data_IF_783443604998
#
_entry.id   IF_783443604998
#
_cell.length_a   1.000
_cell.length_b   1.000
_cell.length_c   1.000
_cell.angle_alpha   90.00
_cell.angle_beta   90.00
_cell.angle_gamma   90.00
#
_symmetry.space_group_name_H-M   'P 1'
#
loop_
_entity.id
_entity.type
_entity.pdbx_description
1 polymer ?
#
# COMPACT_ATOMS: atom_id res chain seq x y z
N UNK A 1 57.66 15.88 -19.16
CA UNK A 1 57.11 15.48 -17.33
C UNK A 1 58.22 14.60 -16.51
N UNK A 2 58.29 13.41 -17.19
CA UNK A 2 59.69 12.34 -16.70
C UNK A 2 61.21 12.89 -17.17
N UNK A 3 61.18 13.53 -17.99
CA UNK A 3 62.37 14.30 -18.61
C UNK A 3 63.39 15.36 -17.65
N UNK A 4 62.08 15.80 -17.28
CA UNK A 4 62.48 16.60 -15.88
C UNK A 4 62.41 16.35 -14.97
N UNK A 5 61.92 15.13 -14.53
CA UNK A 5 62.25 14.48 -13.17
C UNK A 5 63.61 13.45 -13.16
N UNK A 6 63.95 13.09 -14.42
CA UNK A 6 65.23 12.55 -14.71
C UNK A 6 66.22 13.48 -14.35
N UNK A 7 66.52 15.00 -14.74
CA UNK A 7 67.28 15.89 -14.76
C UNK A 7 67.27 15.65 -13.68
N UNK A 8 66.63 16.32 -12.67
CA UNK A 8 66.31 16.65 -11.50
C UNK A 8 66.66 15.46 -10.21
N UNK A 9 66.72 14.47 -10.45
CA UNK A 9 67.94 13.24 -10.22
C UNK A 9 69.04 13.33 -10.61
N UNK A 10 69.33 13.68 -11.56
CA UNK A 10 70.99 13.50 -11.97
C UNK A 10 71.34 14.68 -11.68
N UNK A 11 71.21 15.90 -11.53
CA UNK A 11 71.43 17.10 -10.77
C UNK A 11 71.52 16.74 -8.97
N UNK A 12 70.88 15.96 -9.01
CA UNK A 12 71.11 15.85 -7.17
C UNK A 12 71.95 14.71 -7.09
N UNK A 13 72.36 14.09 -7.81
CA UNK A 13 73.34 12.82 -7.92
C UNK A 13 74.73 13.43 -7.93
N UNK A 14 74.72 13.97 -8.61
CA UNK A 14 76.12 15.29 -9.13
C UNK A 14 76.44 16.27 -7.75
N UNK A 15 75.45 16.73 -7.50
CA UNK A 15 75.56 17.75 -6.31
C UNK A 15 75.94 16.49 -5.13
N UNK A 16 75.64 15.74 -4.86
CA UNK A 16 76.08 14.82 -3.60
C UNK A 16 77.32 14.23 -3.90
N UNK A 17 77.50 13.76 -5.02
CA UNK A 17 78.84 13.78 -5.63
C UNK A 17 79.97 14.76 -5.75
N UNK A 18 79.88 15.59 -5.87
CA UNK A 18 80.97 16.74 -5.50
C UNK A 18 80.86 17.49 -3.89
N UNK A 19 79.70 16.98 -3.23
CA UNK A 19 79.88 17.09 -1.65
C UNK A 19 80.61 16.14 -0.48
N UNK A 20 80.66 14.98 -1.44
CA UNK A 20 81.40 13.80 -0.89
C UNK A 20 83.35 14.00 -1.38
N UNK A 21 83.28 14.65 -1.90
CA UNK A 21 84.93 15.34 -2.07
C UNK A 21 85.56 15.92 -0.53
N UNK A 22 85.96 15.71 -0.04
CA UNK A 22 86.57 16.14 1.13
C UNK A 22 87.40 17.94 0.79
N UNK A 23 87.14 18.49 1.97
CA UNK A 23 88.15 19.49 1.77
C UNK A 23 87.71 21.00 1.11
N UNK A 24 86.98 21.60 0.79
CA UNK A 24 86.83 22.61 0.61
C UNK A 24 86.53 23.75 1.66
N UNK A 25 87.32 24.56 2.18
CA UNK A 25 87.98 25.83 3.00
C UNK A 25 86.25 26.71 3.03
N UNK A 26 86.69 27.02 4.81
CA UNK A 26 85.70 28.02 5.13
C UNK A 26 84.97 29.14 4.15
N UNK A 27 85.35 29.43 3.79
CA UNK A 27 85.60 30.85 2.70
C UNK A 27 85.00 30.28 0.91
N UNK A 28 84.15 30.32 0.39
CA UNK A 28 84.16 29.72 -1.06
C UNK A 28 82.62 29.49 -1.52
N UNK A 29 82.44 29.59 -2.99
CA UNK A 29 81.41 29.76 -3.67
C UNK A 29 80.54 28.56 -3.87
N UNK A 30 80.58 27.93 -2.92
CA UNK A 30 79.97 26.84 -2.40
C UNK A 30 78.46 27.41 -1.52
N UNK A 31 78.47 28.66 -0.63
CA UNK A 31 76.96 29.61 -0.54
C UNK A 31 76.23 29.83 -1.40
N UNK A 32 76.68 30.49 -2.48
CA UNK A 32 76.41 31.16 -3.53
C UNK A 32 75.28 29.62 -4.70
N UNK A 33 75.85 28.60 -4.54
CA UNK A 33 75.42 27.33 -5.19
C UNK A 33 74.06 27.21 -4.25
N UNK A 34 74.13 26.97 -2.90
CA UNK A 34 73.40 26.58 -2.04
C UNK A 34 72.04 27.52 -2.11
N UNK A 35 72.17 28.54 -1.75
CA UNK A 35 71.52 29.99 -2.33
C UNK A 35 70.66 29.73 -3.04
N UNK A 36 70.94 29.10 -4.76
CA UNK A 36 70.51 29.28 -5.85
C UNK A 36 69.44 28.39 -6.09
N UNK A 37 69.81 27.04 -5.08
CA UNK A 37 69.51 25.38 -5.28
C UNK A 37 68.01 25.67 -4.17
N UNK A 38 68.28 26.25 -2.69
CA UNK A 38 67.27 26.00 -2.01
C UNK A 38 66.10 26.30 -2.52
N UNK A 39 65.74 27.16 -3.56
CA UNK A 39 64.11 28.23 -3.74
C UNK A 39 63.65 27.08 -5.30
N UNK A 40 64.90 26.37 -5.61
CA UNK A 40 64.19 25.29 -6.63
C UNK A 40 63.90 24.22 -5.61
N UNK A 41 64.53 23.45 -4.48
CA UNK A 41 63.71 22.18 -4.00
C UNK A 41 62.46 22.74 -2.94
N UNK A 42 62.58 24.02 -2.52
CA UNK A 42 61.46 24.17 -1.97
C UNK A 42 60.10 24.50 -2.83
N UNK A 43 60.36 25.05 -4.28
CA UNK A 43 59.47 24.89 -5.38
C UNK A 43 58.73 23.61 -5.59
N UNK A 44 59.92 22.33 -6.18
CA UNK A 44 59.78 21.05 -6.38
C UNK A 44 58.95 20.08 -4.99
N UNK A 45 59.11 21.10 -3.97
CA UNK A 45 58.38 20.14 -2.55
C UNK A 45 57.02 21.03 -2.25
N UNK A 46 57.18 22.01 -2.84
CA UNK A 46 55.42 22.97 -2.59
C UNK A 46 54.82 22.59 -3.78
N UNK A 47 55.06 21.70 -4.55
CA UNK A 47 54.19 20.98 -6.20
C UNK A 47 54.29 19.92 -5.67
N UNK A 48 55.38 19.21 -5.51
CA UNK A 48 54.93 17.55 -4.90
C UNK A 48 53.80 17.85 -3.73
N UNK A 49 53.98 18.30 -2.91
CA UNK A 49 52.27 18.35 -1.88
C UNK A 49 51.39 18.98 -2.49
N UNK A 50 51.35 20.10 -3.14
CA UNK A 50 50.03 20.35 -4.36
C UNK A 50 49.25 19.44 -4.78
N UNK A 51 50.43 18.53 -5.48
CA UNK A 51 50.00 16.98 -6.71
C UNK A 51 49.07 16.00 -5.33
N UNK A 52 49.94 15.87 -4.08
CA UNK A 52 49.50 14.58 -3.62
C UNK A 52 48.40 15.18 -2.41
N UNK A 53 47.83 16.44 -2.50
CA UNK A 53 46.81 17.04 -1.94
C UNK A 53 45.44 16.88 -2.65
N UNK A 54 45.79 17.48 -3.39
CA UNK A 54 45.04 17.09 -4.97
C UNK A 54 44.36 15.79 -5.48
N UNK A 55 45.59 14.85 -5.49
CA UNK A 55 45.30 13.37 -5.44
C UNK A 55 44.48 13.19 -4.16
N UNK A 56 45.13 13.39 -3.12
CA UNK A 56 44.05 13.26 -1.95
C UNK A 56 42.52 13.12 -1.80
N UNK A 57 42.39 14.42 -2.03
CA UNK A 57 40.92 14.92 -2.14
C UNK A 57 39.69 14.34 -3.17
N UNK A 58 40.85 14.18 -4.72
CA UNK A 58 40.38 13.72 -5.61
C UNK A 58 39.84 12.13 -5.19
N UNK A 59 40.45 11.62 -4.79
CA UNK A 59 40.35 9.81 -4.02
C UNK A 59 39.32 10.00 -3.24
N UNK A 60 39.07 11.19 -1.97
CA UNK A 60 38.40 11.13 -0.86
C UNK A 60 36.95 11.41 -1.77
N UNK A 61 36.59 11.99 -2.69
CA UNK A 61 35.61 12.70 -3.38
C UNK A 61 34.54 11.67 -3.92
N UNK A 62 35.73 10.33 -4.48
CA UNK A 62 35.19 9.48 -5.36
C UNK A 62 34.85 8.15 -4.74
N UNK A 63 35.19 8.30 -3.12
CA UNK A 63 35.20 7.43 -2.27
C UNK A 63 33.94 7.48 -1.34
N UNK A 64 33.68 8.88 -0.96
CA UNK A 64 32.36 9.44 -0.17
C UNK A 64 30.88 9.48 -1.49
N UNK A 65 31.51 9.58 -3.13
CA UNK A 65 30.45 9.63 -3.25
C UNK A 65 29.82 7.67 -3.95
N UNK A 66 31.10 7.22 -3.80
CA UNK A 66 30.73 5.59 -4.36
C UNK A 66 29.65 5.09 -2.52
N UNK A 67 30.08 5.92 -1.86
CA UNK A 67 29.95 5.21 -0.66
C UNK A 67 28.47 6.43 -0.26
N UNK A 68 28.05 7.30 -0.73
CA UNK A 68 26.70 7.84 -1.29
C UNK A 68 25.81 7.10 -1.62
N UNK A 69 26.39 6.40 -3.14
CA UNK A 69 25.48 5.99 -3.94
C UNK A 69 24.88 4.24 -3.45
N UNK A 70 25.52 3.99 -2.65
CA UNK A 70 25.50 2.76 -1.67
C UNK A 70 24.89 2.91 -0.43
N UNK A 71 24.88 3.72 0.21
CA UNK A 71 23.73 4.44 1.02
C UNK A 71 22.51 4.84 1.11
N UNK A 72 22.53 5.57 -0.40
CA UNK A 72 21.29 5.59 -1.32
C UNK A 72 20.44 4.52 -1.84
N UNK A 73 21.18 3.07 -2.09
CA UNK A 73 20.24 2.15 -2.61
C UNK A 73 19.99 1.30 -1.23
N UNK A 74 20.79 1.23 -0.37
CA UNK A 74 20.66 0.79 0.94
C UNK A 74 19.15 0.84 1.38
N UNK A 75 18.97 2.77 1.29
CA UNK A 75 17.98 3.13 2.23
C UNK A 75 16.77 3.12 1.13
N UNK A 76 16.67 2.77 0.09
CA UNK A 76 15.75 2.76 -1.18
C UNK A 76 15.53 1.06 -0.53
N UNK A 77 16.04 0.15 -0.57
CA UNK A 77 15.69 -1.48 -0.18
C UNK A 77 15.06 -0.91 1.12
N UNK A 78 15.94 -0.75 1.90
CA UNK A 78 15.32 -0.40 3.44
C UNK A 78 13.48 0.20 3.70
N UNK A 79 13.57 0.69 2.89
CA UNK A 79 12.03 1.81 2.40
C UNK A 79 10.87 0.84 1.85
N UNK A 80 11.56 0.23 0.69
CA UNK A 80 11.37 -1.00 -0.07
C UNK A 80 10.62 -2.11 1.22
N UNK A 81 11.38 -2.63 1.85
CA UNK A 81 11.44 -3.42 2.83
C UNK A 81 9.96 -3.01 3.77
N UNK A 82 10.22 -1.78 4.61
CA UNK A 82 9.35 -1.33 5.32
C UNK A 82 8.07 -1.17 4.65
N UNK A 83 7.82 -0.64 3.66
CA UNK A 83 6.44 -0.56 2.94
C UNK A 83 5.72 -2.05 2.70
N UNK A 84 6.47 -2.84 2.06
CA UNK A 84 6.54 -4.68 2.03
C UNK A 84 5.89 -4.96 3.26
N UNK A 85 6.62 -4.74 4.56
CA UNK A 85 5.96 -5.40 6.04
C UNK A 85 4.56 -4.40 6.61
N UNK A 86 4.50 -3.57 6.37
CA UNK A 86 3.72 -2.89 6.30
C UNK A 86 2.29 -3.53 5.58
N UNK A 87 2.50 -3.40 4.91
CA UNK A 87 1.34 -4.61 3.77
C UNK A 87 1.01 -5.59 4.45
N UNK A 88 2.33 -6.54 4.51
CA UNK A 88 2.27 -7.39 4.97
C UNK A 88 1.24 -7.70 6.71
N UNK A 89 1.80 -6.80 7.15
CA UNK A 89 0.89 -6.68 8.18
C UNK A 89 -0.76 -6.27 8.43
N UNK A 90 -0.68 -5.27 7.64
CA UNK A 90 -2.31 -4.93 7.80
C UNK A 90 -2.97 -6.17 6.91
N UNK A 91 -2.19 -7.08 5.66
CA UNK A 91 -3.62 -8.07 5.37
C UNK A 91 -3.35 -9.10 6.10
N UNK A 92 -1.98 -9.20 7.55
CA UNK A 92 -2.19 -10.54 8.45
C UNK A 92 -3.71 -9.98 9.23
N UNK A 93 -3.85 -8.59 9.66
CA UNK A 93 -4.91 -7.96 10.71
C UNK A 93 -6.08 -8.26 9.86
N UNK A 94 -6.29 -8.17 8.40
CA UNK A 94 -7.59 -8.01 7.71
C UNK A 94 -8.42 -9.74 8.04
N UNK A 95 -6.88 -10.72 7.33
CA UNK A 95 -7.28 -11.46 7.22
C UNK A 95 -7.60 -12.69 8.78
N UNK A 96 -6.98 -12.18 9.84
CA UNK A 96 -7.58 -12.38 10.86
C UNK A 96 -9.03 -11.89 11.48
N UNK A 97 -9.16 -10.85 10.98
CA UNK A 97 -10.60 -10.58 11.24
C UNK A 97 -11.42 -11.41 10.36
N UNK A 98 -11.12 -11.39 9.19
CA UNK A 98 -11.96 -12.60 7.95
C UNK A 98 -12.27 -14.03 9.25
N UNK A 99 -11.24 -14.39 9.50
CA UNK A 99 -11.14 -15.63 10.40
C UNK A 99 -11.78 -16.27 11.49
N UNK A 100 -11.86 -14.81 11.98
CA UNK A 100 -12.53 -14.49 13.09
C UNK A 100 -14.10 -14.59 13.11
N UNK A 101 -14.43 -14.00 12.13
CA UNK A 101 -15.76 -13.48 11.53
C UNK A 101 -16.38 -14.52 10.65
N UNK A 102 -15.89 -15.46 10.32
CA UNK A 102 -15.82 -16.99 9.90
C UNK A 102 -16.53 -17.96 11.06
N UNK A 103 -15.93 -17.78 12.39
CA UNK A 103 -16.39 -19.03 12.84
C UNK A 103 -17.64 -18.01 13.24
N UNK A 104 -18.39 -16.75 13.30
CA UNK A 104 -19.60 -16.83 13.61
C UNK A 104 -20.88 -16.82 12.71
N UNK A 105 -20.46 -17.35 11.60
CA UNK A 105 -21.27 -17.82 10.73
C UNK A 105 -21.40 -19.82 10.78
N UNK A 106 -22.82 -19.76 11.05
CA UNK A 106 -23.01 -21.23 10.89
C UNK A 106 -22.94 -21.98 9.59
N UNK A 107 -23.24 -21.15 8.98
CA UNK A 107 -22.96 -21.54 7.46
C UNK A 107 -21.51 -21.85 6.94
N UNK A 108 -21.82 -23.06 5.51
CA UNK A 108 -20.10 -22.97 5.19
C UNK A 108 -19.75 -21.66 4.37
N UNK A 109 -18.32 -21.43 4.50
CA UNK A 109 -18.14 -20.43 4.07
C UNK A 109 -16.89 -20.15 3.65
N UNK A 110 -16.57 -20.04 2.35
CA UNK A 110 -15.13 -19.74 2.00
C UNK A 110 -14.72 -18.30 1.49
N UNK A 111 -13.17 -18.59 1.82
CA UNK A 111 -12.89 -17.23 1.17
C UNK A 111 -12.41 -16.82 -0.33
N UNK A 112 -12.78 -15.63 -0.26
CA UNK A 112 -12.42 -14.94 -1.88
C UNK A 112 -11.60 -13.55 -2.16
N UNK A 113 -11.14 -13.63 -3.19
CA UNK A 113 -9.86 -12.06 -3.56
C UNK A 113 -10.90 -11.85 -4.52
N UNK A 114 -10.83 -10.32 -4.34
CA UNK A 114 -11.31 -9.78 -5.53
C UNK A 114 -9.90 -9.74 -6.98
N UNK A 115 -10.34 -10.32 -7.70
CA UNK A 115 -9.93 -10.21 -9.25
C UNK A 115 -9.80 -8.89 -10.31
N UNK A 116 -10.85 -8.32 -10.03
CA UNK A 116 -11.59 -6.82 -10.92
C UNK A 116 -13.01 -6.47 -10.33
N UNK A 117 -13.29 -5.19 -10.84
CA UNK A 117 -14.19 -4.15 -10.18
C UNK A 117 -14.23 -3.90 -11.58
N UNK A 118 -15.95 -3.69 -12.10
CA UNK A 118 -16.62 -3.17 -13.33
C UNK A 118 -16.39 -1.89 -13.41
N UNK A 119 -15.59 -1.06 -14.52
CA UNK A 119 -15.40 0.38 -14.27
C UNK A 119 -16.45 0.96 -14.88
N UNK A 120 -18.17 0.46 -14.79
CA UNK A 120 -18.71 1.13 -15.59
C UNK A 120 -19.51 1.90 -14.52
N UNK A 121 -20.18 3.28 -14.31
CA UNK A 121 -20.16 4.29 -13.28
C UNK A 121 -21.98 3.36 -13.24
N UNK A 122 -22.39 2.74 -14.12
CA UNK A 122 -24.10 1.99 -14.02
C UNK A 122 -24.26 0.83 -13.11
N UNK A 123 -22.87 -0.42 -13.20
CA UNK A 123 -23.40 -1.14 -12.48
C UNK A 123 -21.87 -1.68 -11.53
N UNK A 124 -22.34 -1.54 -10.26
CA UNK A 124 -21.70 -1.76 -9.09
C UNK A 124 -21.73 -3.04 -8.71
N UNK A 125 -20.41 -3.78 -9.67
CA UNK A 125 -19.93 -4.85 -9.65
C UNK A 125 -18.81 -5.22 -9.60
N UNK A 126 -17.91 -6.63 -8.55
CA UNK A 126 -16.94 -7.18 -8.91
C UNK A 126 -16.77 -8.56 -8.70
N UNK A 127 -15.60 -8.79 -9.32
CA UNK A 127 -15.52 -10.32 -9.87
C UNK A 127 -14.45 -10.80 -8.80
N UNK A 128 -14.64 -12.48 -8.25
CA UNK A 128 -13.98 -12.45 -7.38
C UNK A 128 -13.45 -14.18 -7.79
N UNK A 129 -11.60 -14.53 -7.40
CA UNK A 129 -11.50 -15.63 -7.87
C UNK A 129 -12.02 -17.10 -7.29
N UNK A 130 -13.26 -17.13 -6.89
CA UNK A 130 -13.79 -17.96 -6.91
C UNK A 130 -15.34 -18.76 -7.52
N UNK A 131 -15.11 -19.53 -8.05
CA UNK A 131 -16.28 -20.70 -8.84
C UNK A 131 -16.73 -21.70 -8.78
N UNK A 132 -17.53 -22.10 -9.92
CA UNK A 132 -18.01 -23.09 -9.62
C UNK A 132 -17.50 -24.63 -8.98
N UNK A 133 -16.24 -24.41 -9.13
CA UNK A 133 -14.87 -25.30 -8.72
C UNK A 133 -14.81 -25.49 -7.13
N UNK A 134 -15.22 -24.24 -6.68
CA UNK A 134 -15.02 -23.81 -5.38
C UNK A 134 -16.31 -24.01 -4.86
N UNK A 135 -17.10 -24.48 -5.65
CA UNK A 135 -18.42 -24.63 -5.32
C UNK A 135 -19.99 -23.30 -5.09
N UNK A 136 -19.18 -22.66 -5.04
CA UNK A 136 -20.41 -21.15 -5.84
C UNK A 136 -21.17 -21.60 -6.19
N UNK A 137 -22.42 -20.65 -6.38
CA UNK A 137 -23.74 -20.55 -6.78
C UNK A 137 -24.01 -19.55 -7.31
N UNK A 138 -24.87 -19.45 -8.39
CA UNK A 138 -25.63 -17.87 -8.83
C UNK A 138 -26.44 -17.58 -7.14
N UNK A 139 -26.86 -16.68 -7.00
CA UNK A 139 -27.43 -16.45 -5.69
C UNK A 139 -27.08 -16.82 -4.09
N UNK A 140 -25.80 -16.76 -4.01
CA UNK A 140 -25.12 -16.74 -2.58
C UNK A 140 -24.36 -15.58 -2.55
N UNK A 141 -25.19 -15.30 -0.90
CA UNK A 141 -24.49 -13.76 -0.64
C UNK A 141 -22.56 -13.64 0.22
N UNK A 142 -22.37 -13.00 -0.71
CA UNK A 142 -21.20 -12.20 -0.23
C UNK A 142 -20.98 -11.14 0.61
N UNK A 143 -20.29 -11.64 1.97
CA UNK A 143 -20.22 -11.10 3.38
C UNK A 143 -18.93 -10.60 3.83
N UNK A 144 -18.70 -9.66 4.71
CA UNK A 144 -17.03 -9.12 5.66
C UNK A 144 -17.27 -9.07 6.73
N UNK A 145 -16.26 -8.90 7.44
CA UNK A 145 -16.50 -8.49 9.10
C UNK A 145 -17.72 -7.17 9.04
N UNK A 146 -17.74 -6.54 8.75
CA UNK A 146 -18.30 -5.30 8.40
C UNK A 146 -19.45 -5.40 8.26
N UNK A 147 -20.39 -6.04 7.16
CA UNK A 147 -21.72 -6.60 7.10
C UNK A 147 -21.49 -7.43 5.06
N UNK A 148 -23.01 -7.00 4.95
CA UNK A 148 -23.02 -7.76 3.69
C UNK A 148 -22.53 -6.72 2.50
N UNK A 149 -21.50 -7.53 2.04
CA UNK A 149 -21.05 -7.03 0.30
C UNK A 149 -22.08 -6.67 -0.79
N UNK A 150 -22.70 -7.91 -1.25
CA UNK A 150 -23.14 -8.54 -2.31
C UNK A 150 -23.82 -9.67 -2.22
N UNK A 151 -24.57 -10.26 -3.42
CA UNK A 151 -24.64 -11.15 -3.88
C UNK A 151 -24.47 -11.40 -5.61
N UNK A 152 -23.69 -13.22 -5.82
CA UNK A 152 -23.15 -13.71 -6.47
C UNK A 152 -24.39 -13.62 -7.75
N UNK A 153 -24.24 -12.64 -8.86
CA UNK A 153 -24.85 -12.59 -10.04
C UNK A 153 -24.58 -13.96 -11.24
N UNK A 154 -23.32 -14.10 -11.67
CA UNK A 154 -23.30 -14.66 -12.32
C UNK A 154 -21.89 -15.81 -11.81
N UNK A 155 -21.33 -17.22 -12.33
CA UNK A 155 -20.96 -17.64 -11.84
C UNK A 155 -20.12 -18.72 -13.31
N UNK A 156 -18.55 -18.35 -13.37
CA UNK A 156 -17.90 -19.33 -14.13
C UNK A 156 -16.91 -20.48 -13.40
N UNK A 157 -16.31 -21.26 -14.61
CA UNK A 157 -15.71 -22.21 -14.11
C UNK A 157 -14.64 -21.42 -12.53
N UNK A 158 -13.67 -20.91 -12.45
CA UNK A 158 -12.97 -20.30 -11.92
C UNK A 158 -13.31 -19.02 -10.89
N UNK A 159 -14.21 -18.05 -11.66
CA UNK A 159 -14.61 -16.91 -10.95
C UNK A 159 -15.85 -16.78 -11.22
N UNK A 160 -16.50 -15.35 -9.94
CA UNK A 160 -17.87 -15.23 -9.91
C UNK A 160 -17.53 -13.92 -9.62
N UNK A 161 -18.87 -13.08 -10.42
CA UNK A 161 -19.56 -11.68 -10.75
C UNK A 161 -19.92 -11.60 -9.43
N UNK A 162 -19.91 -10.99 -8.78
CA UNK A 162 -20.61 -10.24 -7.46
C UNK A 162 -21.72 -8.67 -7.72
N UNK A 163 -22.57 -8.75 -7.41
CA UNK A 163 -23.34 -7.71 -7.82
C UNK A 163 -23.27 -6.97 -5.85
N UNK A 164 -22.57 -5.54 -6.09
CA UNK A 164 -22.87 -5.24 -4.75
C UNK A 164 -24.03 -4.26 -3.88
N UNK A 165 -24.57 -4.42 -2.85
CA UNK A 165 -25.84 -3.89 -2.43
C UNK A 165 -25.95 -2.36 -2.68
N UNK A 166 -25.11 -1.61 -3.16
CA UNK A 166 -24.86 -0.24 -3.64
C UNK A 166 -25.71 -0.23 -4.89
N UNK A 167 -25.60 -1.56 -5.67
CA UNK A 167 -25.80 -1.01 -7.11
C UNK A 167 -27.72 -1.43 -6.68
N UNK A 168 -28.09 -0.30 -7.82
CA UNK A 168 -29.62 -0.07 -8.00
C UNK A 168 -30.36 -1.39 -8.70
N UNK A 169 -29.94 -2.55 -8.80
CA UNK A 169 -30.07 -3.48 -9.11
C UNK A 169 -30.23 -4.84 -8.21
N UNK A 170 -29.84 -4.54 -6.83
CA UNK A 170 -29.71 -5.31 -5.43
C UNK A 170 -30.75 -4.77 -4.77
N UNK A 171 -31.12 -5.97 -4.31
CA UNK A 171 -31.95 -5.38 -3.23
C UNK A 171 -32.00 -6.79 -1.98
N UNK A 172 -32.01 -6.54 -0.86
CA UNK A 172 -31.55 -7.48 -0.12
C UNK A 172 -33.15 -6.83 1.24
N UNK A 173 -33.31 -8.00 1.51
CA UNK A 173 -34.65 -8.09 2.69
C UNK A 173 -33.98 -7.74 3.93
N UNK A 174 -34.57 -6.49 4.60
CA UNK A 174 -33.94 -5.99 5.71
C UNK A 174 -34.67 -6.04 7.02
N UNK A 175 -34.53 -5.09 7.86
CA UNK A 175 -34.84 -4.71 9.48
C UNK A 175 -34.26 -4.06 10.09
N UNK A 176 -34.53 -3.21 10.98
CA UNK A 176 -34.59 -2.47 11.77
C UNK A 176 -34.15 -3.17 13.40
N UNK A 177 -32.72 -3.37 13.22
CA UNK A 177 -32.88 -3.76 14.93
C UNK A 177 -33.34 -3.67 15.91
N UNK A 178 -33.65 -2.41 16.24
CA UNK A 178 -34.32 -2.29 17.04
C UNK A 178 -35.11 -2.15 17.39
N UNK A 179 -36.37 -1.91 16.54
CA UNK A 179 -38.03 -1.76 16.13
C UNK A 179 -38.61 -2.98 15.19
N UNK A 180 -37.67 -3.53 14.81
CA UNK A 180 -38.06 -4.46 13.72
C UNK A 180 -38.72 -3.83 12.40
N UNK A 181 -39.07 -3.49 11.66
CA UNK A 181 -39.58 -2.23 11.28
C UNK A 181 -38.58 -2.86 10.07
N UNK A 182 -39.69 -3.69 8.76
CA UNK A 182 -39.25 -4.27 7.81
C UNK A 182 -39.32 -3.38 6.71
N UNK A 183 -38.37 -3.70 5.49
CA UNK A 183 -38.20 -3.36 4.19
C UNK A 183 -37.07 -3.80 3.24
N UNK A 184 -36.94 -4.01 2.26
CA UNK A 184 -35.64 -3.81 1.13
C UNK A 184 -34.87 -2.38 0.83
N UNK A 185 -33.74 -3.17 0.92
CA UNK A 185 -32.42 -2.08 1.23
C UNK A 185 -32.21 -2.54 -0.72
N UNK A 186 -32.44 -0.75 -1.74
CA UNK A 186 -31.80 -0.69 -2.70
C UNK A 186 -30.73 0.18 -2.77
N UNK A 187 -29.06 -0.05 -3.69
CA UNK A 187 -28.88 0.79 -3.95
C UNK A 187 -29.32 2.00 -4.72
N UNK A 188 -28.41 3.39 -3.98
CA UNK A 188 -29.38 4.59 -4.43
C UNK A 188 -27.72 5.51 -5.03
N UNK A 189 -28.07 6.32 -5.10
CA UNK A 189 -26.69 7.57 -5.75
C UNK A 189 -25.55 7.39 -4.70
N UNK A 190 -24.42 7.96 -5.14
CA UNK A 190 -23.56 8.16 -4.02
C UNK A 190 -22.97 6.95 -3.05
N UNK A 191 -23.10 5.70 -3.59
CA UNK A 191 -22.39 4.89 -2.32
C UNK A 191 -23.70 4.52 -1.81
N UNK A 192 -24.83 5.37 -1.19
CA UNK A 192 -25.77 5.25 -0.32
C UNK A 192 -26.99 4.26 -1.02
N UNK A 193 -27.57 3.34 0.46
CA UNK A 193 -28.73 2.83 0.25
C UNK A 193 -29.91 3.39 0.72
N UNK A 194 -31.09 2.82 0.03
CA UNK A 194 -32.44 3.14 0.63
C UNK A 194 -32.93 2.61 0.57
N UNK A 195 -33.59 1.98 2.28
CA UNK A 195 -34.65 1.24 2.37
C UNK A 195 -35.77 1.41 2.20
N UNK A 196 -36.19 0.84 0.99
CA UNK A 196 -37.76 1.16 0.73
C UNK A 196 -38.71 0.11 1.47
N UNK A 197 -40.04 0.27 0.90
CA UNK A 197 -41.11 0.06 1.41
C UNK A 197 -41.90 -0.27 3.30
N UNK A 198 -40.99 0.61 3.99
CA UNK A 198 -40.96 0.82 5.24
C UNK A 198 -42.78 1.13 5.46
N UNK A 199 -43.42 1.12 6.67
CA UNK A 199 -44.50 1.94 6.60
C UNK A 199 -44.55 3.09 7.23
N UNK A 200 -45.10 3.87 6.95
CA UNK A 200 -45.17 5.76 7.90
C UNK A 200 -45.39 5.28 9.07
N UNK A 201 -46.24 3.85 9.89
CA UNK A 201 -46.19 4.05 11.53
C UNK A 201 -45.29 3.43 11.94
N UNK A 202 -44.07 2.57 11.02
CA UNK A 202 -43.12 2.37 11.86
C UNK A 202 -42.43 2.89 12.75
N UNK A 203 -41.88 3.08 14.20
CA UNK A 203 -40.99 3.68 14.83
C UNK A 203 -39.60 3.52 14.27
N UNK A 204 -39.19 4.18 13.22
CA UNK A 204 -37.44 4.05 12.46
C UNK A 204 -36.86 5.58 12.93
N UNK A 205 -35.39 5.47 13.25
CA UNK A 205 -35.18 7.18 13.76
C UNK A 205 -33.62 6.97 13.35
N UNK A 206 -33.03 8.31 12.78
CA UNK A 206 -31.61 8.62 12.35
C UNK A 206 -30.31 7.57 13.18
N UNK A 207 -29.65 6.98 12.57
CA UNK A 207 -28.77 6.26 13.84
C UNK A 207 -29.57 4.52 13.87
N UNK A 208 -30.79 4.29 13.83
CA UNK A 208 -30.95 3.04 14.31
C UNK A 208 -29.81 1.87 12.69
N UNK A 209 -29.49 0.84 13.40
CA UNK A 209 -28.84 0.00 12.80
C UNK A 209 -29.86 -0.87 11.94
N UNK A 210 -29.59 -1.36 10.74
CA UNK A 210 -30.17 -2.16 10.06
C UNK A 210 -29.41 -3.39 9.39
N UNK A 211 -30.59 -4.75 9.61
CA UNK A 211 -29.51 -6.07 9.24
C UNK A 211 -30.80 -6.71 8.64
N UNK A 212 -30.21 -7.77 7.94
CA UNK A 212 -30.55 -8.67 6.76
C UNK A 212 -31.89 -9.47 7.81
N UNK A 213 -32.77 -9.62 7.37
CA UNK A 213 -33.80 -10.49 8.02
C UNK A 213 -33.86 -11.83 7.94
N UNK A 214 -33.28 -12.17 7.10
CA UNK A 214 -33.08 -13.41 6.23
C UNK A 214 -34.18 -14.07 5.82
N UNK A 215 -35.30 -14.04 5.35
CA UNK A 215 -36.39 -13.88 4.89
C UNK A 215 -36.02 -13.96 3.09
N UNK A 216 -35.41 -13.59 2.61
CA UNK A 216 -35.31 -13.37 1.06
C UNK A 216 -33.94 -15.05 0.93
N UNK A 217 -33.62 -15.85 1.94
CA UNK A 217 -32.98 -17.06 1.90
C UNK A 217 -31.95 -17.12 0.88
N UNK A 218 -31.08 -15.90 0.87
CA UNK A 218 -29.93 -15.35 0.44
C UNK A 218 -29.47 -14.97 1.14
N UNK A 219 -29.29 -14.13 2.25
CA UNK A 219 -28.70 -13.22 3.62
C UNK A 219 -28.78 -14.46 4.53
N UNK A 220 -27.82 -14.46 5.53
CA UNK A 220 -28.28 -15.27 6.86
C UNK A 220 -28.64 -13.74 7.57
N UNK A 221 -29.69 -14.46 8.91
CA UNK A 221 -30.26 -13.39 9.05
C UNK A 221 -29.56 -12.59 10.01
N UNK A 222 -29.62 -11.39 10.34
CA UNK A 222 -28.82 -10.85 11.52
C UNK A 222 -27.21 -10.30 11.19
N UNK A 223 -27.03 -10.21 9.92
CA UNK A 223 -25.82 -9.54 8.99
C UNK A 223 -26.15 -7.58 9.00
N UNK A 224 -25.10 -7.19 9.09
CA UNK A 224 -25.20 -5.85 9.41
C UNK A 224 -25.17 -5.33 7.78
N UNK A 225 -26.06 -4.43 7.79
CA UNK A 225 -26.64 -3.43 6.37
C UNK A 225 -25.69 -2.56 6.39
N UNK A 226 -25.89 -1.22 7.55
CA UNK A 226 -25.91 -0.14 7.75
C UNK A 226 -26.76 0.25 8.78
N UNK A 227 -26.41 2.28 8.72
CA UNK A 227 -27.13 2.53 10.06
C UNK A 227 -28.11 4.02 8.77
N UNK A 228 -29.35 3.98 9.43
CA UNK A 228 -30.38 5.04 8.93
C UNK A 228 -29.22 6.13 9.26
N UNK A 229 -29.16 6.94 8.01
CA UNK A 229 -29.15 8.58 7.74
C UNK A 229 -29.53 9.36 7.62
N UNK A 230 -30.93 8.70 6.98
CA UNK A 230 -31.79 10.04 7.07
C UNK A 230 -33.65 8.88 6.87
N UNK A 231 -34.64 10.07 7.17
CA UNK A 231 -36.10 9.56 6.97
C UNK A 231 -36.76 10.66 6.52
N UNK A 232 -37.60 10.05 5.71
CA UNK A 232 -38.74 11.34 5.06
C UNK A 232 -39.48 10.47 5.50
N UNK A 233 -41.03 11.04 6.13
CA UNK A 233 -42.28 10.98 6.46
C UNK A 233 -43.07 11.65 5.24
N UNK A 234 -43.24 11.03 3.80
CA UNK A 234 -44.11 12.12 3.49
C UNK A 234 -45.36 12.36 3.74
N UNK A 235 -45.89 13.48 3.54
CA UNK A 235 -47.75 13.93 3.50
C UNK A 235 -48.59 12.59 3.17
N UNK A 236 -48.34 12.21 1.99
CA UNK A 236 -49.41 11.06 2.01
C UNK A 236 -48.36 9.98 1.32
N UNK A 237 -49.06 8.94 1.95
CA UNK A 237 -48.84 7.51 1.19
C UNK A 237 -48.41 6.80 2.64
N UNK A 238 -48.33 5.10 1.92
CA UNK A 238 -47.96 4.46 3.29
C UNK A 238 -46.91 4.05 3.78
N UNK A 239 -45.36 4.21 3.03
CA UNK A 239 -44.28 4.04 3.30
C UNK A 239 -43.48 5.44 3.08
N UNK A 240 -42.33 5.48 4.53
CA UNK A 240 -41.31 6.39 4.48
C UNK A 240 -40.59 6.18 3.78
N UNK A 241 -40.00 7.16 3.24
CA UNK A 241 -38.14 6.81 2.95
C UNK A 241 -37.10 7.26 3.70
N UNK A 242 -36.41 6.59 3.70
CA UNK A 242 -35.62 5.80 4.73
C UNK A 242 -34.18 5.65 3.73
N UNK A 243 -32.78 6.80 4.12
CA UNK A 243 -31.44 6.52 3.71
C UNK A 243 -30.54 6.19 4.75
N UNK A 244 -29.83 5.01 4.13
CA UNK A 244 -29.04 3.69 5.11
C UNK A 244 -27.50 4.02 4.28
N UNK A 245 -26.74 4.29 5.36
CA UNK A 245 -25.27 4.45 4.84
C UNK A 245 -24.94 3.12 5.13
N UNK A 246 -24.10 2.49 4.63
CA UNK A 246 -23.43 0.98 4.60
C UNK A 246 -22.43 1.13 5.52
N UNK A 247 -22.27 0.04 6.28
CA UNK A 247 -20.90 -0.29 6.89
C UNK A 247 -19.54 -0.48 6.62
N UNK A 248 -19.75 -1.25 5.24
CA UNK A 248 -19.08 -1.43 4.13
C UNK A 248 -18.05 -0.57 3.25
N UNK A 249 -17.08 -0.23 3.64
CA UNK A 249 -16.61 0.80 2.39
C UNK A 249 -16.27 0.11 1.01
N UNK A 250 -16.77 0.42 -0.20
CA UNK A 250 -16.69 -0.30 -1.44
C UNK A 250 -15.64 0.25 -2.33
N UNK A 251 -14.62 0.89 -2.10
CA UNK A 251 -13.72 1.24 -2.57
C UNK A 251 -12.49 0.32 -2.21
N UNK A 252 -12.59 0.35 -0.79
CA UNK A 252 -11.19 -0.72 0.00
C UNK A 252 -11.99 -2.01 -0.21
N UNK A 253 -12.33 -2.69 -1.06
CA UNK A 253 -12.61 -4.35 -0.67
C UNK A 253 -11.89 -5.01 -1.31
N UNK A 254 -11.06 -6.32 -1.00
CA UNK A 254 -10.08 -7.08 -0.92
C UNK A 254 -10.22 -8.00 -1.13
N UNK A 255 -10.62 -8.53 0.23
CA UNK A 255 -11.13 -10.30 0.76
C UNK A 255 -12.47 -10.27 0.99
N UNK A 256 -13.08 -11.39 0.40
CA UNK A 256 -14.50 -11.25 1.24
C UNK A 256 -14.52 -12.94 1.52
N UNK A 257 -15.98 -13.36 2.30
CA UNK A 257 -16.54 -14.69 2.42
C UNK A 257 -17.78 -14.75 2.14
N UNK A 258 -17.51 -15.87 0.99
CA UNK A 258 -18.84 -16.44 -0.07
C UNK A 258 -19.74 -17.41 0.64
N UNK A 259 -21.10 -17.19 1.27
CA UNK A 259 -21.90 -18.24 1.79
C UNK A 259 -22.60 -19.34 1.34
N UNK A 260 -21.81 -20.57 1.12
CA UNK A 260 -21.87 -21.66 -0.05
C UNK A 260 -23.24 -22.19 0.09
N UNK A 261 -23.72 -21.91 1.37
CA UNK A 261 -24.89 -23.12 1.58
C UNK A 261 -26.10 -22.41 3.00
N UNK A 262 -26.57 -21.57 2.34
CA UNK A 262 -27.84 -21.08 3.64
C UNK A 262 -28.99 -21.46 3.25
N UNK A 263 -28.84 -22.44 4.34
CA UNK A 263 -30.25 -23.39 4.38
C UNK A 263 -31.37 -22.73 4.53
N UNK A 264 -32.12 -22.52 3.31
CA UNK A 264 -33.66 -22.24 3.04
C UNK A 264 -34.30 -22.74 4.10
N UNK A 265 -35.43 -22.22 4.64
CA UNK A 265 -36.32 -22.61 5.80
C UNK A 265 -37.04 -23.04 4.83
N UNK A 266 -37.52 -24.25 5.06
CA UNK A 266 -38.60 -24.88 4.13
C UNK A 266 -39.55 -24.54 4.84
N UNK A 267 -40.63 -23.75 4.68
CA UNK A 267 -42.16 -23.59 5.28
C UNK A 267 -42.84 -24.55 5.26
#
# INVERSE_FOLDING_TARGET
MIIGVIVLIAVNIIVLSVSNRRYLSYYGPGRIAISLIAPFQEAVSRSIRFVRDIWGHYFFLVKVAQENDNYKRALSHAVEKDNLYKELKLSNIRLRSSLNFRKTIPDKVIAAEVIGKDPSPWFKSIMIDKGKNDGVKKGVAVVIPEGIAGQVTEVSTHYSKVLLIIDHNSAVDALVQRTRARGIIKGGSADRCLFKYVLCKSDVAVGDTVVSSGLDGVFPKGLPVGHVSGVIKPNSGIFQEVSVTPYVDFEKLEEFLVVLNHKKHKF
#
